data_IF_301070837297
#
_entry.id   IF_301070837297
#
_cell.length_a   1.000
_cell.length_b   1.000
_cell.length_c   1.000
_cell.angle_alpha   90.00
_cell.angle_beta   90.00
_cell.angle_gamma   90.00
#
_symmetry.space_group_name_H-M   'P 1'
#
loop_
_entity.id
_entity.type
_entity.pdbx_description
1 polymer ?
#
# COMPACT_ATOMS: atom_id res chain seq x y z
N UNK A 1 -24.10 28.90 50.60
CA UNK A 1 -23.93 29.11 49.31
C UNK A 1 -22.95 27.93 48.51
N UNK A 2 -23.49 26.91 47.98
CA UNK A 2 -22.60 26.14 47.31
C UNK A 2 -22.69 26.37 45.72
N UNK A 3 -21.02 27.05 45.52
CA UNK A 3 -21.19 27.08 43.77
C UNK A 3 -20.46 25.34 43.63
N UNK A 4 -21.29 24.78 42.94
CA UNK A 4 -20.99 23.41 42.23
C UNK A 4 -20.08 24.18 41.16
N UNK A 5 -18.54 23.53 40.85
CA UNK A 5 -18.04 23.56 39.77
C UNK A 5 -18.01 22.32 39.48
N UNK A 6 -18.99 22.25 37.67
CA UNK A 6 -18.52 21.22 37.21
C UNK A 6 -17.73 20.81 36.55
N UNK A 7 -16.45 19.72 37.47
CA UNK A 7 -15.61 19.05 36.85
C UNK A 7 -16.40 18.79 35.17
N UNK A 8 -15.71 19.67 34.19
CA UNK A 8 -15.78 19.01 32.72
C UNK A 8 -14.67 17.91 32.89
N UNK A 9 -15.03 16.24 32.89
CA UNK A 9 -14.21 15.88 32.40
C UNK A 9 -13.96 15.33 30.58
N UNK A 10 -12.99 16.93 30.90
CA UNK A 10 -12.01 17.16 29.14
C UNK A 10 -11.28 15.33 29.06
N UNK A 11 -12.22 14.59 28.32
CA UNK A 11 -11.58 13.45 27.97
C UNK A 11 -10.92 13.74 26.83
N UNK A 12 -9.30 13.75 27.04
CA UNK A 12 -8.24 13.82 25.92
C UNK A 12 -8.66 12.49 25.25
N UNK A 13 -9.11 12.51 23.90
CA UNK A 13 -9.23 11.36 22.94
C UNK A 13 -7.88 11.38 22.44
N UNK A 14 -6.80 10.67 23.07
CA UNK A 14 -5.46 10.68 22.86
C UNK A 14 -5.60 10.75 21.19
N UNK A 15 -5.53 10.89 20.21
CA UNK A 15 -5.47 11.07 18.89
C UNK A 15 -4.53 9.88 18.20
N UNK A 16 -4.73 8.49 18.30
CA UNK A 16 -4.28 7.77 17.87
C UNK A 16 -4.07 7.63 16.17
N UNK A 17 -2.63 8.35 16.12
CA UNK A 17 -2.07 8.34 15.03
C UNK A 17 -2.60 7.06 13.70
N UNK A 18 -2.94 7.26 12.75
CA UNK A 18 -3.65 6.36 12.18
C UNK A 18 -2.03 5.98 11.19
N UNK A 19 -2.11 4.57 10.83
CA UNK A 19 -0.77 4.11 10.43
C UNK A 19 -0.95 4.48 8.90
N UNK A 20 -0.15 4.70 8.28
CA UNK A 20 0.09 5.21 7.21
C UNK A 20 0.21 4.19 5.96
N UNK A 21 -0.63 3.63 4.94
CA UNK A 21 -0.74 2.81 3.78
C UNK A 21 -0.07 3.20 2.50
N UNK A 22 0.67 2.83 1.71
CA UNK A 22 0.86 3.71 0.65
C UNK A 22 0.66 1.85 -0.51
N UNK A 23 -0.44 2.14 -1.83
CA UNK A 23 -0.60 1.17 -2.29
C UNK A 23 -0.50 1.61 -3.98
N UNK A 24 0.64 1.10 -4.39
CA UNK A 24 1.14 1.79 -5.37
C UNK A 24 1.05 0.45 -6.84
N UNK A 25 0.78 1.11 -7.88
CA UNK A 25 0.31 0.80 -9.10
C UNK A 25 1.99 1.13 -10.08
N UNK A 26 3.19 0.24 -10.50
CA UNK A 26 4.04 1.04 -10.84
C UNK A 26 4.06 0.64 -12.15
N UNK A 27 4.59 1.88 -12.92
CA UNK A 27 4.63 2.38 -14.43
C UNK A 27 5.87 2.31 -14.49
N UNK A 28 6.86 1.49 -15.67
CA UNK A 28 8.02 1.77 -16.15
C UNK A 28 8.03 3.04 -17.09
N UNK A 29 9.06 3.94 -16.72
CA UNK A 29 9.89 5.11 -17.65
C UNK A 29 9.75 4.60 -18.57
N UNK A 30 9.31 4.60 -20.09
CA UNK A 30 9.68 4.52 -21.01
C UNK A 30 9.00 3.63 -22.36
N UNK A 31 7.97 2.67 -21.36
CA UNK A 31 6.94 1.92 -22.69
C UNK A 31 5.72 3.07 -22.74
N UNK A 32 6.04 3.59 -23.93
CA UNK A 32 4.91 4.26 -24.64
C UNK A 32 4.31 3.18 -25.49
N UNK A 33 3.08 2.72 -24.67
CA UNK A 33 1.71 2.67 -24.72
C UNK A 33 1.16 3.14 -26.37
N UNK A 34 1.65 2.82 -27.66
CA UNK A 34 1.05 3.62 -28.70
C UNK A 34 -0.15 3.97 -28.71
N UNK A 35 -0.16 5.31 -29.00
CA UNK A 35 -1.77 5.55 -29.12
C UNK A 35 -2.29 6.19 -27.72
N UNK A 36 -2.50 7.52 -28.49
CA UNK A 36 -2.64 8.98 -26.91
C UNK A 36 -4.21 8.01 -26.16
N UNK A 37 -4.56 7.19 -26.72
CA UNK A 37 -5.19 6.83 -25.37
C UNK A 37 -5.47 5.92 -24.10
N UNK A 38 -4.68 6.51 -23.01
CA UNK A 38 -4.85 6.76 -21.83
C UNK A 38 -6.24 5.73 -21.37
N UNK A 39 -5.64 4.85 -21.67
CA UNK A 39 -7.15 4.04 -20.81
C UNK A 39 -6.44 4.16 -19.35
N UNK A 40 -6.62 4.63 -18.30
CA UNK A 40 -6.51 4.31 -16.99
C UNK A 40 -6.57 2.55 -16.83
N UNK A 41 -5.85 1.51 -16.74
CA UNK A 41 -6.17 0.43 -16.33
C UNK A 41 -6.86 0.59 -14.87
N UNK A 42 -7.96 0.15 -15.22
CA UNK A 42 -8.66 0.59 -13.25
C UNK A 42 -8.00 -0.43 -12.10
N UNK A 43 -7.30 0.20 -11.56
CA UNK A 43 -6.22 -0.22 -10.53
C UNK A 43 -7.55 -1.00 -9.32
N UNK A 44 -8.78 -1.02 -10.00
CA UNK A 44 -10.11 -2.39 -9.29
C UNK A 44 -9.00 -2.73 -8.13
N UNK A 45 -8.30 -3.76 -8.28
CA UNK A 45 -7.96 -4.66 -7.00
C UNK A 45 -7.51 -3.71 -6.12
N UNK A 46 -6.51 -2.59 -6.43
CA UNK A 46 -5.75 -2.07 -5.19
C UNK A 46 -7.32 -0.97 -4.47
N UNK A 47 -7.89 -0.33 -5.28
CA UNK A 47 -9.23 0.46 -4.64
C UNK A 47 -10.09 -0.51 -3.86
N UNK A 48 -10.03 -1.88 -4.38
CA UNK A 48 -10.97 -2.63 -3.63
C UNK A 48 -10.48 -3.36 -2.56
N UNK A 49 -9.00 -3.55 -2.41
CA UNK A 49 -8.20 -3.62 -1.34
C UNK A 49 -8.22 -2.16 -0.56
N UNK A 50 -8.12 -0.62 -0.72
CA UNK A 50 -7.77 0.03 -0.16
C UNK A 50 -8.96 -0.06 0.73
N UNK A 51 -10.49 -0.39 0.35
CA UNK A 51 -11.53 -0.02 0.72
C UNK A 51 -12.05 -0.84 1.93
N UNK A 52 -11.36 -2.04 2.59
CA UNK A 52 -10.68 -3.26 3.26
C UNK A 52 -10.51 -2.46 4.30
N UNK A 53 -9.48 -1.84 4.61
CA UNK A 53 -8.96 -1.00 5.54
C UNK A 53 -9.34 -0.88 6.59
N UNK A 54 -9.58 -0.97 7.70
CA UNK A 54 -10.17 -0.09 8.84
C UNK A 54 -9.81 1.58 8.89
N UNK A 55 -10.62 2.19 9.55
CA UNK A 55 -10.26 3.70 9.33
C UNK A 55 -9.49 4.15 10.57
N UNK A 56 -8.31 3.14 11.34
CA UNK A 56 -7.34 3.20 11.48
C UNK A 56 -6.09 3.20 11.04
N UNK A 57 -6.71 3.53 9.80
CA UNK A 57 -5.61 3.71 8.66
C UNK A 57 -6.25 4.28 7.50
N UNK A 58 -4.85 5.30 7.22
CA UNK A 58 -4.76 6.34 6.04
C UNK A 58 -4.19 5.47 4.95
N UNK A 59 -5.38 5.40 4.14
CA UNK A 59 -4.84 4.54 2.71
C UNK A 59 -4.49 5.74 1.31
N UNK A 60 -3.43 5.67 0.87
CA UNK A 60 -3.29 6.35 -0.47
C UNK A 60 -2.83 5.50 -1.53
N UNK A 61 -3.52 5.46 -2.46
CA UNK A 61 -3.11 4.55 -3.94
C UNK A 61 -2.33 5.98 -4.61
N UNK A 62 -1.00 5.46 -5.17
CA UNK A 62 -0.67 6.06 -6.48
C UNK A 62 -0.57 5.05 -7.60
N UNK A 63 -1.26 5.92 -8.74
CA UNK A 63 -0.95 5.31 -9.86
C UNK A 63 -0.07 5.67 -10.66
N UNK A 64 1.55 4.76 -10.99
CA UNK A 64 2.42 5.69 -11.83
C UNK A 64 1.98 6.07 -13.01
N UNK A 65 1.33 5.66 -13.55
CA UNK A 65 1.00 6.20 -15.10
C UNK A 65 0.27 7.56 -14.98
N UNK A 66 -0.04 8.12 -13.93
CA UNK A 66 -0.76 9.61 -13.60
C UNK A 66 0.25 10.30 -12.79
N UNK A 67 1.05 9.97 -11.49
CA UNK A 67 1.73 10.37 -10.78
C UNK A 67 2.93 9.54 -10.43
N UNK A 68 3.86 10.27 -10.05
CA UNK A 68 5.03 9.70 -9.50
C UNK A 68 5.54 9.23 -8.18
N UNK A 69 5.86 7.92 -7.54
CA UNK A 69 6.01 7.57 -6.69
C UNK A 69 6.85 8.30 -5.71
N UNK A 70 6.53 9.13 -4.74
CA UNK A 70 7.99 9.75 -3.75
C UNK A 70 8.14 8.33 -2.99
N UNK A 71 9.56 7.68 -2.94
CA UNK A 71 9.82 6.57 -2.67
C UNK A 71 10.62 7.40 -1.32
N UNK A 72 10.50 8.71 -0.99
CA UNK A 72 10.67 9.39 0.73
C UNK A 72 9.47 8.99 1.26
N UNK A 73 8.30 9.13 0.81
CA UNK A 73 7.79 8.86 1.58
C UNK A 73 7.33 8.74 3.11
N UNK A 74 6.67 9.32 4.04
CA UNK A 74 6.52 8.46 5.32
C UNK A 74 5.14 7.94 5.76
N UNK A 75 5.61 6.67 5.69
CA UNK A 75 4.15 5.61 5.18
C UNK A 75 4.77 4.39 6.56
N UNK A 76 4.08 4.00 6.95
CA UNK A 76 4.24 2.52 7.58
C UNK A 76 3.90 1.37 7.52
N UNK A 77 3.53 1.36 5.91
CA UNK A 77 3.42 -0.06 4.66
C UNK A 77 3.41 0.18 3.43
N UNK A 78 3.82 -0.33 2.40
CA UNK A 78 3.86 0.00 1.15
C UNK A 78 3.21 -1.62 0.67
N UNK A 79 2.30 -1.33 -0.15
CA UNK A 79 1.56 -2.75 -1.27
C UNK A 79 2.06 -2.43 -2.58
N UNK A 80 2.62 -3.39 -3.07
CA UNK A 80 2.86 -2.90 -4.60
C UNK A 80 2.05 -3.93 -5.65
N UNK A 81 1.38 -3.57 -6.68
CA UNK A 81 1.31 -4.77 -7.66
C UNK A 81 1.79 -5.21 -8.54
N UNK A 82 2.40 -6.18 -9.00
CA UNK A 82 3.35 -6.81 -10.09
C UNK A 82 2.60 -7.29 -11.31
N UNK A 83 2.72 -6.56 -12.16
CA UNK A 83 2.40 -7.53 -13.95
C UNK A 83 4.14 -7.39 -14.51
N UNK A 84 4.10 -8.30 -15.09
CA UNK A 84 5.51 -9.48 -15.28
C UNK A 84 5.87 -7.98 -16.37
N UNK A 85 5.75 -7.39 -16.71
CA UNK A 85 5.69 -6.38 -18.41
C UNK A 85 6.19 -5.17 -17.22
N UNK A 86 6.20 -4.79 -15.64
CA UNK A 86 6.56 -3.57 -14.65
C UNK A 86 7.18 -4.29 -13.83
N UNK A 87 7.43 -5.23 -13.52
CA UNK A 87 8.37 -6.27 -12.10
C UNK A 87 9.18 -5.59 -11.61
N UNK A 88 10.07 -5.55 -12.88
CA UNK A 88 11.28 -4.37 -12.65
C UNK A 88 11.26 -3.22 -11.58
N UNK A 89 10.43 -2.57 -12.18
CA UNK A 89 10.15 -1.21 -11.42
C UNK A 89 9.53 -0.85 -9.85
N UNK A 90 8.49 -2.57 -10.00
CA UNK A 90 7.87 -2.50 -8.51
C UNK A 90 9.00 -3.32 -7.56
N UNK A 91 9.92 -4.07 -8.14
CA UNK A 91 11.02 -4.35 -6.84
C UNK A 91 12.10 -3.37 -6.67
N UNK A 92 12.16 -2.28 -8.12
CA UNK A 92 12.89 -1.06 -7.51
C UNK A 92 12.49 0.26 -6.88
N UNK A 93 10.77 0.02 -6.36
CA UNK A 93 10.43 0.63 -5.62
C UNK A 93 10.71 0.44 -4.35
N UNK A 94 10.08 -1.60 -4.34
CA UNK A 94 10.31 -2.49 -2.86
C UNK A 94 11.79 -1.92 -2.07
N UNK A 95 12.69 -1.78 -2.90
CA UNK A 95 13.96 -1.92 -2.19
C UNK A 95 14.02 -0.61 -1.59
N UNK A 96 13.94 0.42 -2.46
CA UNK A 96 13.35 1.92 -1.63
C UNK A 96 13.33 1.63 -0.67
N UNK A 97 11.95 1.30 -0.15
CA UNK A 97 11.09 1.47 0.70
C UNK A 97 11.93 0.70 1.76
N UNK A 98 12.00 -0.66 1.11
CA UNK A 98 12.80 -1.01 2.64
C UNK A 98 14.13 -1.08 3.30
N UNK A 99 15.30 0.09 2.13
CA UNK A 99 16.47 0.11 2.59
C UNK A 99 15.67 1.22 3.47
N UNK A 100 14.86 1.98 4.29
CA UNK A 100 14.15 3.00 5.10
C UNK A 100 14.15 1.94 6.44
N UNK A 101 13.50 0.69 6.37
CA UNK A 101 12.97 -0.02 7.04
C UNK A 101 11.69 -0.17 6.75
N UNK A 102 10.79 0.46 5.81
CA UNK A 102 9.68 0.33 6.21
C UNK A 102 9.06 -0.88 5.11
N UNK A 103 8.00 -1.83 5.58
CA UNK A 103 7.98 -3.32 5.24
C UNK A 103 7.16 -3.05 3.85
N UNK A 104 7.31 -4.15 3.30
CA UNK A 104 6.79 -4.10 1.67
C UNK A 104 6.43 -5.14 1.65
N UNK A 105 4.84 -5.29 0.67
CA UNK A 105 3.74 -6.58 0.05
C UNK A 105 4.15 -6.47 -1.25
N UNK A 106 4.65 -7.74 -2.03
CA UNK A 106 4.36 -7.86 -3.39
C UNK A 106 2.93 -8.46 -3.77
N UNK A 107 2.12 -7.96 -4.69
CA UNK A 107 1.12 -8.61 -5.20
C UNK A 107 0.44 -8.66 -6.69
N UNK A 108 0.03 -9.00 -6.60
CA UNK A 108 -0.48 -9.28 -8.68
C UNK A 108 -0.23 -10.22 -9.01
N UNK A 109 -0.23 -10.32 -10.63
CA UNK A 109 -0.19 -11.59 -11.07
C UNK A 109 1.21 -12.33 -11.46
N UNK A 110 2.30 -11.61 -11.46
CA UNK A 110 3.76 -12.08 -11.20
C UNK A 110 4.25 -12.33 -9.99
N UNK A 111 3.80 -11.74 -8.91
CA UNK A 111 4.48 -12.72 -7.57
C UNK A 111 3.61 -13.71 -7.62
N UNK A 112 2.25 -14.29 -8.04
CA UNK A 112 1.68 -14.92 -7.78
C UNK A 112 1.79 -16.02 -8.48
N UNK A 113 2.78 -15.72 -9.35
CA UNK A 113 3.28 -17.00 -10.64
C UNK A 113 4.85 -17.54 -9.96
N UNK A 114 5.76 -16.53 -10.25
CA UNK A 114 6.97 -16.79 -9.62
C UNK A 114 6.92 -16.47 -8.10
N UNK A 115 6.46 -16.78 -7.29
CA UNK A 115 6.45 -16.40 -5.58
C UNK A 115 7.83 -16.32 -5.06
N UNK A 116 8.44 -17.40 -5.27
CA UNK A 116 9.92 -17.10 -4.57
C UNK A 116 10.77 -16.20 -5.47
N UNK A 117 10.83 -15.67 -6.77
CA UNK A 117 11.39 -14.68 -6.57
C UNK A 117 11.00 -13.19 -6.35
N UNK A 118 10.10 -13.21 -5.93
CA UNK A 118 9.19 -12.45 -5.28
C UNK A 118 9.67 -12.35 -3.85
N UNK A 119 9.86 -13.08 -3.22
CA UNK A 119 10.30 -13.20 -1.73
C UNK A 119 11.58 -12.32 -1.50
N UNK A 120 11.94 -12.89 -2.38
CA UNK A 120 13.61 -12.16 -2.28
C UNK A 120 13.65 -10.36 -2.00
N UNK A 121 12.37 -10.08 -3.25
CA UNK A 121 12.22 -8.26 -3.09
C UNK A 121 11.32 -7.93 -2.26
N UNK A 122 10.54 -8.49 -1.22
CA UNK A 122 9.67 -8.13 -0.40
C UNK A 122 9.62 -8.69 1.08
N UNK A 123 9.09 -8.54 2.02
CA UNK A 123 8.70 -9.06 3.52
C UNK A 123 7.97 -9.65 3.09
N UNK A 124 6.91 -9.94 2.59
CA UNK A 124 6.02 -10.05 2.27
C UNK A 124 5.27 -10.62 0.50
N UNK A 125 4.82 -12.04 0.30
CA UNK A 125 4.18 -11.71 -0.80
C UNK A 125 2.37 -12.51 -0.77
N UNK A 126 1.92 -11.71 -1.67
CA UNK A 126 0.86 -12.60 -1.83
C UNK A 126 0.29 -13.09 -2.64
N UNK A 127 0.10 -14.29 -3.10
CA UNK A 127 -0.38 -15.28 -4.07
C UNK A 127 -2.06 -15.48 -4.28
N UNK A 128 -2.30 -14.98 -5.18
CA UNK A 128 -3.80 -15.19 -5.84
C UNK A 128 -4.76 -14.00 -5.63
N UNK A 129 -5.67 -13.59 -5.30
CA UNK A 129 -6.25 -12.66 -5.38
C UNK A 129 -6.45 -12.36 -3.73
N UNK A 130 -5.44 -10.79 -3.53
CA UNK A 130 -5.58 -10.32 -2.14
C UNK A 130 -6.91 -10.03 -1.52
N UNK A 131 -7.84 -10.01 -2.02
CA UNK A 131 -9.38 -9.86 -1.52
C UNK A 131 -10.14 -10.95 -0.49
N UNK A 132 -9.57 -12.18 -1.12
CA UNK A 132 -9.87 -13.43 0.33
C UNK A 132 -8.45 -13.90 1.28
N UNK A 133 -7.72 -12.82 1.27
CA UNK A 133 -6.19 -13.31 2.77
C UNK A 133 -6.20 -11.76 3.20
N UNK A 134 -6.72 -10.60 2.76
CA UNK A 134 -6.68 -9.36 3.57
C UNK A 134 -6.20 -8.93 4.80
N UNK A 135 -7.49 -9.91 5.52
CA UNK A 135 -7.26 -9.95 7.07
C UNK A 135 -6.25 -10.80 7.80
N UNK A 136 -5.37 -11.76 6.63
CA UNK A 136 -4.36 -12.37 7.33
C UNK A 136 -2.68 -11.31 7.36
N UNK A 137 -2.79 -10.94 6.12
CA UNK A 137 -2.28 -9.88 5.73
C UNK A 137 -2.20 -8.70 6.78
N UNK A 138 -3.30 -8.07 6.91
CA UNK A 138 -3.06 -7.14 8.18
C UNK A 138 -2.98 -7.82 9.87
N UNK A 139 -3.14 -9.04 9.81
CA UNK A 139 -2.55 -9.53 11.03
C UNK A 139 -0.73 -9.65 11.02
N UNK A 140 -0.44 -10.05 9.75
CA UNK A 140 0.99 -10.25 9.59
C UNK A 140 1.37 -8.68 9.72
N UNK A 141 1.67 -7.66 9.49
CA UNK A 141 1.62 -5.94 9.47
C UNK A 141 1.41 -6.09 11.46
N UNK A 142 0.24 -6.04 11.69
CA UNK A 142 -0.10 -5.86 13.19
C UNK A 142 0.99 -6.71 14.32
N UNK A 143 1.71 -7.44 13.62
CA UNK A 143 2.73 -8.58 14.42
C UNK A 143 4.14 -7.79 14.66
#
# INVERSE_FOLDING_TARGET
MGFNASKGSMTQRLSVRKKKVLLIFPREKGIKFSNDTLYPFPILGLTLLAARFPETYEVKIINEVVEEVDVNAEVDFVGITGLTCVIKRAYAIADRFRERGVKVVLGGIHPSLLPEEAKEQADSVFIGEAEGMFEEVLRDFEA
#
